data_IF_121613673416
#
_entry.id   IF_121613673416
#
_cell.length_a   1.000
_cell.length_b   1.000
_cell.length_c   1.000
_cell.angle_alpha   90.00
_cell.angle_beta   90.00
_cell.angle_gamma   90.00
#
_symmetry.space_group_name_H-M   'P 1'
#
loop_
_entity.id
_entity.type
_entity.pdbx_description
1 polymer ?
#
# COMPACT_ATOMS: atom_id res chain seq x y z
N UNK A 1 17.88 -18.92 12.72
CA UNK A 1 17.35 -18.55 11.70
C UNK A 1 16.33 -19.52 10.71
N UNK A 2 15.31 -19.73 10.48
CA UNK A 2 15.13 -20.55 9.11
C UNK A 2 15.38 -20.38 7.96
N UNK A 3 15.33 -21.19 6.58
CA UNK A 3 15.23 -20.47 5.38
C UNK A 3 14.78 -19.71 4.80
N UNK A 4 13.46 -19.72 5.18
CA UNK A 4 12.07 -18.68 5.16
C UNK A 4 12.54 -17.46 5.55
N UNK A 5 13.69 -17.27 6.77
CA UNK A 5 13.82 -15.76 7.53
C UNK A 5 14.99 -15.35 6.63
N UNK A 6 15.48 -16.53 6.37
CA UNK A 6 17.21 -16.21 5.61
C UNK A 6 17.04 -15.16 4.09
N UNK A 7 15.68 -16.14 3.20
CA UNK A 7 15.60 -15.32 2.23
C UNK A 7 14.60 -14.10 2.66
N UNK A 8 13.19 -13.96 3.41
CA UNK A 8 13.15 -12.75 3.71
C UNK A 8 14.15 -11.12 4.05
N UNK A 9 15.01 -12.18 4.97
CA UNK A 9 16.06 -10.97 5.17
C UNK A 9 16.77 -10.16 4.11
N UNK A 10 17.51 -11.12 3.33
CA UNK A 10 17.91 -10.98 1.90
C UNK A 10 17.08 -10.23 0.71
N UNK A 11 15.65 -10.47 0.80
CA UNK A 11 14.75 -9.45 0.02
C UNK A 11 14.99 -8.30 0.48
N UNK A 12 14.76 -7.85 1.98
CA UNK A 12 14.34 -6.85 2.47
C UNK A 12 15.82 -5.59 2.29
N UNK A 13 17.08 -6.68 2.49
CA UNK A 13 18.13 -5.85 1.95
C UNK A 13 18.48 -5.69 0.47
N UNK A 14 17.20 -5.87 -0.27
CA UNK A 14 17.81 -5.79 -2.08
C UNK A 14 18.68 -6.83 -2.15
N UNK A 15 19.40 -7.52 -1.75
CA UNK A 15 20.64 -8.53 -2.36
C UNK A 15 19.84 -9.88 -3.31
N UNK A 16 19.68 -9.16 -4.26
CA UNK A 16 19.65 -9.69 -5.45
C UNK A 16 20.72 -11.15 -5.57
N UNK A 17 21.98 -11.25 -5.70
CA UNK A 17 22.52 -11.91 -5.63
C UNK A 17 21.71 -13.06 -4.85
N UNK A 18 22.38 -12.88 -3.76
CA UNK A 18 22.29 -13.65 -2.43
C UNK A 18 20.38 -14.44 -2.45
N UNK A 19 19.48 -13.51 -2.97
CA UNK A 19 18.16 -13.97 -3.52
C UNK A 19 18.15 -15.35 -4.34
N UNK A 20 19.19 -14.91 -5.44
CA UNK A 20 18.74 -15.88 -6.36
C UNK A 20 19.85 -16.80 -6.30
N UNK A 21 20.71 -16.70 -5.34
CA UNK A 21 21.37 -18.08 -4.62
C UNK A 21 20.74 -19.45 -3.29
N UNK A 22 19.73 -18.46 -3.14
CA UNK A 22 18.77 -19.17 -1.69
C UNK A 22 18.25 -19.64 -3.06
N UNK A 23 17.51 -19.20 -4.18
CA UNK A 23 16.36 -19.54 -4.66
C UNK A 23 16.92 -21.01 -6.23
N UNK A 24 18.01 -20.61 -6.12
CA UNK A 24 18.71 -21.61 -6.92
C UNK A 24 19.05 -23.07 -6.00
N UNK A 25 19.28 -22.98 -5.14
CA UNK A 25 19.65 -24.37 -3.92
C UNK A 25 17.90 -24.87 -3.74
N UNK A 26 17.12 -23.45 -3.35
CA UNK A 26 15.55 -24.07 -3.07
C UNK A 26 14.29 -23.35 -3.41
N UNK A 27 14.21 -23.94 -4.77
CA UNK A 27 13.27 -23.27 -5.65
C UNK A 27 11.84 -23.02 -4.97
N UNK A 28 11.30 -24.05 -3.46
CA UNK A 28 10.31 -23.91 -2.96
C UNK A 28 10.02 -22.86 -2.29
N UNK A 29 11.20 -22.07 -2.26
CA UNK A 29 11.34 -21.16 -1.11
C UNK A 29 10.21 -19.96 -1.48
N UNK A 30 10.20 -19.63 -2.84
CA UNK A 30 9.92 -18.40 -3.51
C UNK A 30 8.26 -18.24 -2.83
N UNK A 31 7.82 -19.31 -2.46
CA UNK A 31 6.36 -19.22 -2.37
C UNK A 31 6.14 -19.81 -0.52
N UNK A 32 7.07 -19.85 -0.08
CA UNK A 32 7.14 -20.42 1.40
C UNK A 32 6.24 -19.03 2.17
N UNK A 33 4.98 -19.26 3.17
CA UNK A 33 5.25 -18.66 3.85
C UNK A 33 5.87 -18.51 5.14
N UNK A 34 5.99 -17.41 5.64
CA UNK A 34 6.73 -17.30 6.99
C UNK A 34 5.62 -17.19 8.48
N UNK A 35 5.76 -16.75 9.12
CA UNK A 35 5.06 -17.28 10.38
C UNK A 35 3.70 -16.00 10.52
N UNK A 36 3.73 -14.72 9.68
CA UNK A 36 2.76 -14.22 9.18
C UNK A 36 2.01 -14.56 8.22
N UNK A 37 2.15 -15.68 7.56
CA UNK A 37 1.54 -16.09 6.33
C UNK A 37 1.94 -15.46 4.88
N UNK A 38 2.88 -14.21 4.88
CA UNK A 38 3.59 -13.74 4.20
C UNK A 38 4.61 -14.46 3.22
N UNK A 39 4.65 -14.11 2.16
CA UNK A 39 5.37 -14.41 1.14
C UNK A 39 6.61 -13.85 0.60
N UNK A 40 7.91 -13.78 0.49
CA UNK A 40 8.83 -13.21 -0.11
C UNK A 40 8.20 -11.94 -0.94
N UNK A 41 7.61 -12.28 -1.72
CA UNK A 41 6.93 -11.23 -2.79
C UNK A 41 6.21 -9.73 -2.14
N UNK A 42 5.89 -10.31 -0.99
CA UNK A 42 4.84 -9.66 0.16
C UNK A 42 5.86 -7.91 0.49
N UNK A 43 7.04 -8.50 0.74
CA UNK A 43 8.41 -7.67 1.54
C UNK A 43 8.83 -6.84 0.45
N UNK A 44 8.92 -7.64 -0.99
CA UNK A 44 10.21 -6.87 -2.07
C UNK A 44 8.39 -5.90 -2.77
N UNK A 45 7.53 -5.95 -2.49
CA UNK A 45 6.23 -5.27 -2.75
C UNK A 45 6.23 -3.60 -1.91
N UNK A 46 5.92 -4.50 -0.75
CA UNK A 46 7.01 -3.10 0.40
C UNK A 46 7.41 -2.29 0.12
N UNK A 47 8.82 -3.04 0.52
CA UNK A 47 9.72 -2.03 -0.07
C UNK A 47 10.23 -1.40 -1.50
N UNK A 48 9.39 -1.64 -2.29
CA UNK A 48 9.13 -0.75 -3.71
C UNK A 48 10.41 -1.31 -4.60
N UNK A 49 10.51 -2.18 -3.85
CA UNK A 49 11.87 -2.77 -4.60
C UNK A 49 11.54 -3.76 -6.52
N UNK A 50 11.50 -2.72 -7.38
CA UNK A 50 10.95 -3.45 -8.87
C UNK A 50 11.83 -4.71 -8.82
N UNK A 51 13.12 -4.57 -8.89
CA UNK A 51 14.00 -5.61 -9.74
C UNK A 51 13.92 -7.15 -8.98
N UNK A 52 13.70 -6.65 -7.54
CA UNK A 52 13.67 -7.80 -6.46
C UNK A 52 11.86 -8.51 -6.69
N UNK A 53 10.83 -7.85 -7.15
CA UNK A 53 10.07 -8.05 -7.57
C UNK A 53 9.90 -9.05 -8.71
N UNK A 54 10.72 -8.64 -9.79
CA UNK A 54 11.01 -9.62 -11.13
C UNK A 54 12.21 -10.12 -10.71
N UNK A 55 12.34 -10.40 -10.01
CA UNK A 55 13.23 -11.74 -9.71
C UNK A 55 12.45 -12.83 -9.30
N UNK A 56 11.34 -12.32 -7.96
CA UNK A 56 10.71 -13.13 -7.37
C UNK A 56 9.48 -13.79 -8.19
N UNK A 57 9.08 -12.99 -9.11
CA UNK A 57 7.92 -13.53 -9.85
C UNK A 57 8.03 -14.39 -10.97
N UNK A 58 9.60 -14.16 -12.07
CA UNK A 58 10.30 -14.97 -12.61
C UNK A 58 10.98 -16.58 -12.19
N UNK A 59 11.10 -16.03 -11.20
CA UNK A 59 11.28 -17.61 -10.11
C UNK A 59 9.83 -18.43 -9.92
N UNK A 60 8.84 -17.90 -10.20
CA UNK A 60 7.70 -18.51 -10.09
C UNK A 60 6.77 -17.99 -8.41
N UNK A 61 7.01 -16.92 -7.85
CA UNK A 61 6.27 -16.41 -7.09
C UNK A 61 4.35 -15.85 -7.31
N UNK A 62 4.11 -16.04 -6.39
CA UNK A 62 2.97 -15.90 -6.60
C UNK A 62 2.35 -14.97 -6.61
N UNK A 63 1.81 -14.10 -7.43
CA UNK A 63 1.66 -12.33 -7.88
C UNK A 63 0.68 -12.36 -6.55
N UNK A 64 -0.78 -13.19 -6.34
CA UNK A 64 -1.61 -12.99 -5.51
C UNK A 64 -2.29 -13.69 -4.35
N UNK A 65 -1.01 -14.08 -3.81
CA UNK A 65 -0.63 -14.51 -2.29
C UNK A 65 -1.21 -13.64 -1.73
N UNK A 66 -2.28 -14.50 -0.64
CA UNK A 66 -2.43 -13.29 0.60
C UNK A 66 -1.97 -13.79 1.86
N UNK A 67 -1.58 -13.36 2.34
CA UNK A 67 -1.19 -13.13 3.83
C UNK A 67 -2.37 -13.68 4.71
N UNK A 68 -1.81 -13.98 5.95
CA UNK A 68 -2.62 -14.99 7.23
C UNK A 68 -3.25 -14.06 7.75
N UNK A 69 -3.21 -12.86 7.91
CA UNK A 69 -2.80 -11.99 9.23
C UNK A 69 -4.25 -11.21 8.71
N UNK A 70 -3.71 -10.47 7.53
CA UNK A 70 -4.92 -9.40 7.07
C UNK A 70 -5.92 -9.86 5.31
N UNK A 71 -4.92 -11.12 4.88
CA UNK A 71 -5.73 -11.88 3.23
C UNK A 71 -5.21 -10.56 2.71
N UNK A 72 -4.66 -10.03 3.09
CA UNK A 72 -3.54 -8.72 1.96
C UNK A 72 -2.66 -9.50 0.90
N UNK A 73 -2.94 -8.96 -0.05
CA UNK A 73 -1.76 -9.61 -1.27
C UNK A 73 -0.55 -8.52 -1.21
N UNK A 74 0.80 -9.13 -2.18
CA UNK A 74 1.67 -7.62 -1.89
C UNK A 74 1.40 -7.07 -2.41
N UNK A 75 0.38 -6.52 -3.25
CA UNK A 75 0.23 -5.40 -4.22
C UNK A 75 -0.31 -4.77 -2.84
N UNK A 76 -1.40 -5.03 -1.85
CA UNK A 76 -1.95 -4.51 -1.26
C UNK A 76 -1.26 -3.86 0.28
N UNK A 77 -0.13 -4.84 0.58
CA UNK A 77 1.19 -4.34 0.85
C UNK A 77 1.83 -2.97 0.38
N UNK A 78 2.30 -2.99 -0.52
CA UNK A 78 2.52 -2.14 -1.07
C UNK A 78 1.78 -0.70 -0.71
N UNK A 79 0.34 -0.88 -1.04
CA UNK A 79 -0.47 0.38 -0.80
C UNK A 79 -0.72 0.87 0.26
N UNK A 80 -0.76 -0.02 1.53
CA UNK A 80 -1.26 -0.20 2.56
C UNK A 80 0.14 0.74 3.56
N UNK A 81 1.45 0.15 2.78
CA UNK A 81 2.37 1.41 3.97
C UNK A 81 2.71 3.46 3.03
N UNK A 82 2.09 3.32 2.13
CA UNK A 82 2.22 4.20 0.86
C UNK A 82 0.52 4.96 2.10
N UNK A 83 -0.36 4.71 2.08
CA UNK A 83 -1.65 4.80 2.95
C UNK A 83 -1.03 5.23 4.50
N UNK A 84 -0.58 4.82 5.30
CA UNK A 84 0.43 5.10 6.59
C UNK A 84 0.76 6.27 6.82
N UNK A 85 1.57 6.32 5.07
CA UNK A 85 2.35 7.45 5.26
C UNK A 85 1.86 9.18 4.57
N UNK A 86 0.63 8.67 4.50
CA UNK A 86 -0.60 9.69 4.15
C UNK A 86 -0.60 9.27 1.80
N UNK A 87 0.33 8.46 1.47
CA UNK A 87 -0.21 8.35 0.31
C UNK A 87 -1.56 8.00 0.00
N UNK A 88 -1.85 8.38 -1.26
CA UNK A 88 -3.83 8.05 -1.41
C UNK A 88 -3.55 7.67 -3.23
N UNK A 89 -4.41 6.84 -4.00
CA UNK A 89 -5.03 6.37 -5.32
C UNK A 89 -5.28 8.13 -6.23
N UNK A 90 -4.89 7.76 -7.05
CA UNK A 90 -5.19 9.85 -7.94
C UNK A 90 -6.77 9.69 -7.98
N UNK A 91 -7.54 8.23 -8.10
CA UNK A 91 -8.78 7.82 -8.40
C UNK A 91 -9.53 8.20 -7.10
N UNK A 92 -9.37 7.72 -5.95
CA UNK A 92 -9.21 8.22 -4.23
C UNK A 92 -9.21 9.45 -3.87
N UNK A 93 -8.07 10.34 -4.66
CA UNK A 93 -8.31 12.50 -4.24
C UNK A 93 -9.27 12.67 -4.84
N UNK A 94 -9.18 12.32 -6.66
CA UNK A 94 -10.07 12.91 -7.54
C UNK A 94 -11.94 12.26 -6.99
N UNK A 95 -12.44 11.17 -6.56
CA UNK A 95 -13.47 10.75 -5.77
C UNK A 95 -13.94 11.95 -4.55
N UNK A 96 -12.42 11.93 -3.22
CA UNK A 96 -13.27 12.76 -2.42
C UNK A 96 -13.05 14.52 -2.88
N UNK A 97 -12.17 14.73 -3.52
CA UNK A 97 -12.53 16.24 -4.48
C UNK A 97 -13.75 16.45 -5.10
N UNK A 98 -14.27 15.48 -5.62
CA UNK A 98 -15.66 15.52 -5.91
C UNK A 98 -16.87 15.13 -4.98
N UNK A 99 -16.61 14.83 -4.07
CA UNK A 99 -17.78 14.80 -2.95
C UNK A 99 -17.69 16.16 -2.02
N UNK A 100 -16.58 16.69 -1.72
CA UNK A 100 -16.49 18.09 -1.21
C UNK A 100 -17.53 18.57 -2.33
N UNK A 101 -16.82 18.82 -3.58
CA UNK A 101 -17.71 20.15 -4.54
C UNK A 101 -18.97 19.73 -4.67
N UNK A 102 -18.83 18.51 -4.28
CA UNK A 102 -20.84 18.23 -4.49
C UNK A 102 -21.78 18.07 -3.31
N UNK A 103 -20.93 19.19 -2.30
CA UNK A 103 -21.52 19.01 -1.08
C UNK A 103 -22.13 17.57 -0.37
N UNK A 104 -21.58 16.41 -0.46
CA UNK A 104 -21.83 15.05 -0.78
C UNK A 104 -21.38 14.55 1.08
N UNK A 105 -21.97 15.10 2.25
CA UNK A 105 -21.36 14.96 3.49
C UNK A 105 -21.30 13.53 3.61
N UNK A 106 -22.24 12.44 3.25
CA UNK A 106 -21.96 10.76 3.67
C UNK A 106 -20.67 10.72 2.68
N UNK A 107 -20.96 10.67 1.45
CA UNK A 107 -19.45 10.54 0.67
C UNK A 107 -18.08 10.53 1.41
N UNK A 108 -18.08 11.95 1.87
CA UNK A 108 -17.20 12.86 2.66
C UNK A 108 -16.51 12.43 3.75
N UNK A 109 -17.61 12.12 4.64
CA UNK A 109 -17.93 10.95 6.09
C UNK A 109 -16.80 9.84 5.81
N UNK A 110 -17.69 8.88 5.01
CA UNK A 110 -16.81 8.08 4.66
C UNK A 110 -15.24 7.69 4.63
N UNK A 111 -14.96 8.79 3.43
CA UNK A 111 -13.49 8.98 3.29
C UNK A 111 -12.47 9.56 4.17
N UNK A 112 -13.33 10.21 4.81
CA UNK A 112 -12.42 10.93 5.99
C UNK A 112 -12.10 9.53 6.97
N UNK A 113 -13.28 9.16 7.48
CA UNK A 113 -13.46 7.77 8.28
C UNK A 113 -12.44 6.82 7.92
N UNK A 114 -12.48 6.17 6.71
CA UNK A 114 -11.48 4.84 6.30
C UNK A 114 -9.97 5.89 5.79
N UNK A 115 -10.40 6.89 6.18
CA UNK A 115 -8.82 7.57 5.73
C UNK A 115 -8.48 8.89 6.53
N UNK A 116 -8.27 9.05 7.55
CA UNK A 116 -7.98 10.37 8.55
C UNK A 116 -6.82 11.05 7.90
N UNK A 117 -6.15 10.73 7.09
CA UNK A 117 -4.50 11.36 6.13
C UNK A 117 -5.33 12.42 5.43
N UNK A 118 -6.85 12.11 4.61
CA UNK A 118 -7.32 13.12 4.08
C UNK A 118 -7.34 14.44 4.89
N UNK A 119 -7.69 14.46 6.03
CA UNK A 119 -8.26 15.95 6.38
C UNK A 119 -6.94 16.92 6.53
N UNK A 120 -5.52 16.59 6.01
CA UNK A 120 -4.74 17.44 5.98
C UNK A 120 -3.82 17.12 4.39
N UNK A 121 -4.57 17.04 3.38
CA UNK A 121 -4.63 15.76 2.28
C UNK A 121 -4.35 16.92 0.98
N UNK A 122 -4.27 17.43 -0.21
CA UNK A 122 -4.69 17.90 -1.07
C UNK A 122 -5.09 16.99 -2.46
N UNK A 123 -5.76 17.61 -3.41
CA UNK A 123 -6.02 16.95 -4.44
C UNK A 123 -5.25 16.42 -5.46
N UNK A 124 -5.11 16.04 -6.69
CA UNK A 124 -4.10 15.77 -7.65
C UNK A 124 -3.85 17.16 -7.89
N UNK A 125 -4.38 18.40 -7.78
CA UNK A 125 -3.50 19.21 -8.57
C UNK A 125 -2.83 20.29 -7.30
N UNK A 126 -2.51 19.34 -6.31
CA UNK A 126 -2.03 19.69 -5.23
C UNK A 126 -2.81 20.83 -4.59
N UNK A 127 -4.13 21.57 -4.77
CA UNK A 127 -5.18 22.31 -3.97
C UNK A 127 -5.29 21.38 -2.35
N UNK A 128 -5.01 21.85 -1.26
CA UNK A 128 -5.82 21.22 0.37
C UNK A 128 -7.26 21.06 0.15
N UNK A 129 -7.34 20.02 0.21
CA UNK A 129 -8.98 19.55 0.45
C UNK A 129 -10.19 20.54 1.91
N UNK A 130 -9.38 20.87 2.62
CA UNK A 130 -9.85 22.01 3.65
C UNK A 130 -9.96 23.29 2.71
N UNK A 131 -9.04 23.69 1.80
CA UNK A 131 -9.30 24.85 1.34
C UNK A 131 -10.80 24.57 0.04
N UNK A 132 -10.95 23.59 -0.44
CA UNK A 132 -11.84 22.87 -1.22
C UNK A 132 -13.35 23.11 -0.34
N UNK A 133 -13.34 22.85 0.49
CA UNK A 133 -14.18 22.72 1.52
C UNK A 133 -14.43 24.40 2.00
N UNK A 134 -13.53 24.96 2.53
CA UNK A 134 -14.07 26.64 2.81
C UNK A 134 -14.17 27.31 1.50
N UNK A 135 -14.13 26.91 0.46
CA UNK A 135 -14.41 27.75 -1.01
C UNK A 135 -16.02 27.52 -1.05
N UNK A 136 -16.33 26.22 -0.74
CA UNK A 136 -17.63 25.53 -0.95
C UNK A 136 -18.45 26.32 0.49
N UNK A 137 -18.19 26.77 1.33
CA UNK A 137 -18.70 27.63 2.28
C UNK A 137 -20.23 26.47 3.36
N UNK A 138 -19.23 25.15 3.20
CA UNK A 138 -20.61 24.26 3.95
C UNK A 138 -19.90 24.08 5.25
N UNK A 139 -20.56 24.48 6.52
CA UNK A 139 -20.29 24.40 7.45
C UNK A 139 -19.77 22.63 7.83
N UNK A 140 -20.79 22.23 7.75
CA UNK A 140 -20.83 20.69 8.05
C UNK A 140 -19.41 19.98 7.04
N UNK A 141 -19.19 20.17 6.22
CA UNK A 141 -18.10 19.70 5.46
C UNK A 141 -16.81 20.22 5.99
N UNK A 142 -16.58 21.28 6.27
CA UNK A 142 -15.51 22.54 6.79
C UNK A 142 -15.41 21.56 8.21
N UNK A 143 -16.08 21.33 9.08
CA UNK A 143 -15.69 20.69 10.55
C UNK A 143 -15.41 19.19 10.39
N UNK A 144 -15.37 18.53 9.02
CA UNK A 144 -14.78 17.56 8.84
C UNK A 144 -13.33 17.57 8.93
N UNK A 145 -12.51 18.63 8.60
CA UNK A 145 -11.50 18.82 8.95
C UNK A 145 -10.85 20.04 9.65
N UNK A 146 -11.34 20.00 10.76
CA UNK A 146 -11.09 20.46 11.96
C UNK A 146 -10.61 19.49 13.22
#
# INVERSE_FOLDING_TARGET
>A
MTDIENLVNAVERGAIGEVTGILDACPDLVNRRDETGATPLHYAAFGGQRPMVRLLIERGGEINAQDARFGATPAGWAIEYLREVGGFLGIELADFAFAIRRGDMEWARRFVHRYPGLRTGSDTEGTPFKRLADQLGNEEIMRLFD
#
